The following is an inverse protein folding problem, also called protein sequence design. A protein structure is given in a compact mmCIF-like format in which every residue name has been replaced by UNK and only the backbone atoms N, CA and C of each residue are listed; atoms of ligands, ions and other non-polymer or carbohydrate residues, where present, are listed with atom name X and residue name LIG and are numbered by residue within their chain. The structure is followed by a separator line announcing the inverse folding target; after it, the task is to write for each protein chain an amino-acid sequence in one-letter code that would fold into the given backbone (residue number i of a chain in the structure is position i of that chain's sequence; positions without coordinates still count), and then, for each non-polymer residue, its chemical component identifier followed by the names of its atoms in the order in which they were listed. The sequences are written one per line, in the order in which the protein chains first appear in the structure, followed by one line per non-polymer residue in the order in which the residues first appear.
data_IF_219845423151
#
_entry.id   IF_219845423151
#
_cell.length_a   1.000
_cell.length_b   1.000
_cell.length_c   1.000
_cell.angle_alpha   90.00
_cell.angle_beta   90.00
_cell.angle_gamma   90.00
#
_symmetry.space_group_name_H-M   'P 1'
#
loop_
_entity.id
_entity.type
_entity.pdbx_description
1 polymer ?
#
# COMPACT_ATOMS: atom_id res chain seq x y z
N UNK A 1 -5.49 0.85 -24.74
CA UNK A 1 -5.11 0.16 -24.13
C UNK A 1 -6.37 -0.70 -22.92
N UNK A 2 -5.90 -2.02 -22.93
CA UNK A 2 -6.71 -2.77 -22.22
C UNK A 2 -6.30 -2.59 -20.62
N UNK A 3 -8.04 -1.83 -20.42
CA UNK A 3 -8.98 -2.23 -18.72
C UNK A 3 -8.64 -3.85 -18.48
N UNK A 4 -8.23 -3.48 -17.09
CA UNK A 4 -7.66 -4.91 -16.40
C UNK A 4 -9.17 -4.48 -14.66
N UNK A 5 -10.13 -6.35 -15.19
CA UNK A 5 -10.56 -5.95 -13.54
C UNK A 5 -10.52 -7.02 -12.62
N UNK A 6 -10.29 -6.38 -11.55
CA UNK A 6 -10.15 -7.20 -10.80
C UNK A 6 -11.52 -7.37 -9.83
N UNK A 7 -12.01 -8.78 -9.44
CA UNK A 7 -13.03 -8.91 -8.61
C UNK A 7 -12.16 -9.32 -7.48
N UNK A 8 -12.66 -8.49 -5.96
CA UNK A 8 -12.45 -9.47 -5.15
C UNK A 8 -13.52 -9.89 -3.67
N UNK A 9 -13.41 -11.00 -2.83
CA UNK A 9 -14.73 -11.10 -2.03
C UNK A 9 -14.50 -10.05 -0.95
N UNK A 10 -15.77 -9.46 -1.13
CA UNK A 10 -16.13 -8.33 -0.17
C UNK A 10 -15.87 -8.63 1.17
N UNK A 11 -16.55 -10.04 1.74
CA UNK A 11 -16.53 -10.46 2.99
C UNK A 11 -14.72 -10.52 3.43
N UNK A 12 -13.95 -11.07 2.89
CA UNK A 12 -12.88 -11.24 2.90
C UNK A 12 -11.78 -9.87 2.92
N UNK A 13 -12.21 -8.90 2.11
CA UNK A 13 -11.29 -7.52 2.16
C UNK A 13 -11.87 -6.36 2.99
N UNK A 14 -13.22 -6.32 3.24
CA UNK A 14 -13.87 -5.62 4.25
C UNK A 14 -13.19 -5.20 5.58
N UNK A 15 -12.67 -6.33 6.46
CA UNK A 15 -11.74 -6.26 7.48
C UNK A 15 -10.82 -5.71 6.93
N UNK A 16 -9.50 -5.89 6.10
CA UNK A 16 -8.85 -5.72 5.52
C UNK A 16 -8.38 -4.47 5.40
N UNK A 17 -9.53 -3.66 5.53
CA UNK A 17 -9.42 -1.97 4.86
C UNK A 17 -9.00 -1.03 6.08
N UNK A 18 -9.23 -1.61 7.13
CA UNK A 18 -8.86 -0.28 8.37
C UNK A 18 -7.47 -1.02 8.49
N UNK A 19 -6.86 -2.15 8.37
CA UNK A 19 -5.53 -1.99 8.67
C UNK A 19 -4.74 -1.57 7.19
N UNK A 20 -5.35 -1.35 6.14
CA UNK A 20 -4.67 -0.58 4.82
C UNK A 20 -5.02 0.59 5.19
N UNK A 21 -6.08 1.16 6.12
CA UNK A 21 -6.11 2.35 6.01
C UNK A 21 -5.09 3.15 7.53
N UNK A 22 -5.40 2.25 8.36
CA UNK A 22 -4.18 2.23 9.51
C UNK A 22 -2.63 2.43 8.77
N UNK A 23 -2.39 1.44 8.30
CA UNK A 23 -0.81 1.71 7.34
C UNK A 23 -0.68 3.09 6.70
N UNK A 24 -1.61 3.46 5.96
CA UNK A 24 -1.90 4.25 5.36
C UNK A 24 -1.72 5.45 5.80
N UNK A 25 -2.11 5.52 6.74
CA UNK A 25 -2.69 6.70 8.23
C UNK A 25 -0.60 7.07 8.66
N UNK A 26 -0.41 5.74 9.08
CA UNK A 26 0.98 5.74 9.79
C UNK A 26 1.89 6.09 8.00
N UNK A 27 1.64 6.11 7.24
CA UNK A 27 2.04 6.28 5.91
C UNK A 27 2.54 7.55 5.90
N UNK A 28 1.45 8.22 6.43
CA UNK A 28 1.62 10.25 6.15
C UNK A 28 2.42 11.01 6.29
N UNK A 29 2.99 10.91 7.55
CA UNK A 29 4.42 11.87 7.95
C UNK A 29 5.93 11.09 7.45
N UNK A 30 5.81 9.92 7.23
CA UNK A 30 7.35 8.70 6.80
C UNK A 30 6.95 7.82 5.53
N UNK A 31 8.21 7.58 4.66
CA UNK A 31 8.36 6.89 3.95
C UNK A 31 8.46 5.71 4.39
N UNK A 32 7.73 4.72 3.57
CA UNK A 32 7.87 3.31 3.07
C UNK A 32 8.86 2.49 3.51
N UNK A 33 10.10 3.35 3.09
CA UNK A 33 11.33 2.85 2.90
C UNK A 33 12.16 3.99 3.33
N UNK A 34 12.98 3.70 4.50
CA UNK A 34 14.25 5.04 4.60
C UNK A 34 14.95 4.88 3.32
N UNK A 35 14.90 6.13 2.57
CA UNK A 35 16.11 6.12 1.16
C UNK A 35 17.31 7.31 2.07
N UNK A 36 18.34 6.57 1.62
CA UNK A 36 19.26 7.99 1.85
C UNK A 36 19.72 8.43 0.94
N UNK A 37 19.49 10.24 1.49
CA UNK A 37 19.66 11.27 0.30
C UNK A 37 20.68 10.96 -0.37
N UNK A 38 20.31 11.74 -2.14
CA UNK A 38 21.47 11.70 -3.16
C UNK A 38 22.62 12.47 -3.06
N UNK A 39 22.15 13.51 -1.76
CA UNK A 39 23.38 14.49 -1.41
C UNK A 39 23.27 15.11 -0.23
N UNK A 40 24.47 15.74 0.38
CA UNK A 40 24.68 16.05 1.80
C UNK A 40 24.02 17.26 2.19
N UNK A 41 23.70 18.08 1.35
CA UNK A 41 22.76 19.40 1.73
C UNK A 41 21.45 19.09 2.25
N UNK A 42 21.10 20.36 3.37
CA UNK A 42 20.27 19.61 3.95
C UNK A 42 18.82 20.03 3.31
N UNK A 43 19.11 21.73 2.43
CA UNK A 43 17.62 21.94 2.00
C UNK A 43 17.48 21.07 0.86
N UNK A 44 18.48 20.70 0.07
CA UNK A 44 18.41 19.66 -1.02
C UNK A 44 17.21 18.62 -0.63
N UNK A 45 17.66 17.83 0.70
CA UNK A 45 17.47 16.97 1.36
C UNK A 45 16.30 16.85 1.92
N UNK A 46 15.58 18.16 2.37
CA UNK A 46 14.29 18.34 2.94
C UNK A 46 13.16 18.36 1.91
N UNK A 47 13.67 18.94 0.65
CA UNK A 47 12.91 19.15 -0.67
C UNK A 47 12.67 17.89 -0.79
N UNK A 48 13.74 17.43 -1.50
CA UNK A 48 13.60 15.71 -1.86
C UNK A 48 12.70 14.80 -1.15
N UNK A 49 13.09 14.60 0.26
CA UNK A 49 12.30 13.72 1.23
C UNK A 49 10.59 14.01 0.53
N UNK A 50 10.39 15.46 1.21
CA UNK A 50 9.03 15.97 1.01
C UNK A 50 8.27 15.50 -0.39
N UNK A 51 9.18 15.68 -1.64
CA UNK A 51 8.67 15.04 -2.93
C UNK A 51 8.44 13.95 -2.78
N UNK A 52 9.16 13.09 -2.23
CA UNK A 52 8.97 11.65 -2.28
C UNK A 52 7.92 11.38 -1.17
N UNK A 53 7.64 11.56 0.08
CA UNK A 53 6.11 11.80 0.85
C UNK A 53 5.25 12.06 -0.19
N UNK A 54 5.29 13.36 -0.86
CA UNK A 54 3.97 13.86 -1.49
C UNK A 54 3.61 12.51 -2.79
N UNK A 55 4.27 12.26 -3.53
CA UNK A 55 4.29 10.92 -4.32
C UNK A 55 3.64 9.90 -3.47
N UNK A 56 4.36 9.35 -3.01
CA UNK A 56 3.54 8.02 -2.33
C UNK A 56 2.42 7.86 -1.28
N UNK A 57 1.96 9.88 -0.87
CA UNK A 57 1.21 9.74 0.10
C UNK A 57 0.19 10.21 -1.32
N UNK A 58 0.05 10.82 -2.85
CA UNK A 58 -0.65 10.80 -3.47
C UNK A 58 -1.26 9.16 -4.50
N UNK A 59 -0.11 8.12 -4.71
CA UNK A 59 -0.32 6.84 -4.64
C UNK A 59 -1.25 6.17 -4.02
N UNK A 60 -1.12 6.27 -2.68
CA UNK A 60 -1.84 5.85 -1.55
C UNK A 60 -3.04 6.24 -1.44
N UNK A 61 -3.37 7.77 -1.91
CA UNK A 61 -5.08 8.27 -1.83
C UNK A 61 -5.49 7.28 -3.36
N UNK A 62 -5.05 7.58 -4.32
CA UNK A 62 -5.43 6.96 -5.37
C UNK A 62 -5.87 4.99 -5.88
N UNK A 63 -4.82 4.60 -4.67
CA UNK A 63 -5.10 2.90 -4.41
C UNK A 63 -6.55 3.20 -3.47
N UNK A 64 -6.73 4.26 -2.05
CA UNK A 64 -7.71 4.30 -1.15
C UNK A 64 -9.16 4.55 -2.06
N UNK A 65 -9.08 5.20 -3.04
CA UNK A 65 -10.16 5.63 -4.11
C UNK A 65 -10.65 4.70 -4.54
N UNK A 66 -9.87 3.44 -4.40
CA UNK A 66 -10.44 1.95 -5.18
C UNK A 66 -11.68 1.47 -4.37
N UNK A 67 -11.69 1.51 -3.45
CA UNK A 67 -12.28 1.53 -2.14
C UNK A 67 -13.87 2.10 -1.92
N UNK A 68 -14.30 2.44 -3.29
CA UNK A 68 -15.99 3.35 -2.83
C UNK A 68 -16.96 2.43 -3.19
N UNK A 69 -18.07 3.39 -2.84
CA UNK A 69 -19.16 2.39 -3.27
C UNK A 69 -19.40 1.61 -4.62
N UNK A 70 -18.68 1.83 -5.45
CA UNK A 70 -18.92 1.10 -6.65
C UNK A 70 -18.06 -0.33 -6.35
N UNK A 71 -17.28 -0.24 -5.86
CA UNK A 71 -16.46 -1.21 -5.43
C UNK A 71 -17.38 -1.64 -4.15
N UNK A 72 -18.06 -1.49 -3.29
CA UNK A 72 -18.90 -1.91 -1.99
C UNK A 72 -20.05 -2.79 -2.93
N UNK A 73 -20.64 -2.40 -3.97
CA UNK A 73 -21.57 -2.59 -4.70
C UNK A 73 -21.42 -3.92 -5.52
N UNK A 74 -19.99 -3.67 -6.20
CA UNK A 74 -19.90 -4.78 -7.15
C UNK A 74 -18.64 -6.16 -7.05
N UNK A 75 -17.65 -5.72 -5.55
CA UNK A 75 -17.04 -6.57 -5.53
C UNK A 75 -15.44 -5.81 -6.92
N UNK A 76 -15.50 -4.85 -7.69
CA UNK A 76 -14.82 -4.81 -9.04
C UNK A 76 -14.05 -3.73 -8.26
N UNK A 77 -12.87 -4.11 -9.04
CA UNK A 77 -11.76 -2.88 -8.87
C UNK A 77 -11.05 -2.71 -10.28
N UNK A 78 -11.26 -1.26 -11.19
CA UNK A 78 -10.77 -1.12 -12.26
C UNK A 78 -9.23 -0.65 -11.95
N UNK A 79 -8.46 -1.28 -12.60
CA UNK A 79 -6.87 -0.88 -13.41
C UNK A 79 -7.26 -0.87 -14.74
N UNK A 80 -6.75 0.50 -15.49
CA UNK A 80 -6.27 1.17 -16.45
C UNK A 80 -4.73 1.65 -16.14
N UNK A 81 -3.94 2.21 -17.27
CA UNK A 81 -3.02 2.74 -17.53
C UNK A 81 -2.94 3.67 -16.76
N UNK A 82 -4.23 4.64 -16.45
CA UNK A 82 -3.52 5.57 -15.77
C UNK A 82 -3.88 5.86 -14.39
N UNK A 83 -4.41 4.83 -13.75
CA UNK A 83 -4.12 4.25 -12.30
C UNK A 83 -3.17 3.45 -11.50
N UNK A 84 -2.83 2.35 -12.67
CA UNK A 84 -2.30 0.82 -12.55
C UNK A 84 -0.70 1.19 -11.76
N UNK A 85 0.16 2.30 -12.44
CA UNK A 85 1.61 2.42 -11.39
C UNK A 85 1.13 2.99 -9.85
N UNK A 86 0.75 3.85 -9.55
CA UNK A 86 0.22 4.56 -8.44
C UNK A 86 -0.35 3.72 -7.34
N UNK A 87 -1.20 2.54 -8.14
CA UNK A 87 -1.47 1.53 -7.25
C UNK A 87 -0.66 0.50 -6.93
N UNK A 88 -0.01 0.09 -8.25
CA UNK A 88 1.18 -0.78 -7.66
C UNK A 88 2.13 -0.30 -6.54
N UNK A 89 2.77 1.19 -6.46
CA UNK A 89 3.61 1.64 -5.74
C UNK A 89 3.03 1.97 -3.97
N UNK A 90 1.52 2.29 -4.74
CA UNK A 90 0.93 2.37 -3.07
C UNK A 90 0.99 0.80 -2.66
N UNK A 91 0.32 -0.25 -3.38
CA UNK A 91 0.30 -1.61 -2.51
C UNK A 91 1.67 -2.21 -2.05
N UNK A 92 2.84 -1.54 -2.62
CA UNK A 92 4.21 -2.46 -1.97
C UNK A 92 4.62 -1.48 -0.60
N UNK A 93 4.04 0.28 -0.83
CA UNK A 93 4.03 0.83 0.56
C UNK A 93 3.88 0.03 1.80
N UNK A 94 2.22 -0.02 1.57
CA UNK A 94 1.07 -0.70 2.75
C UNK A 94 2.04 -1.56 2.45
N UNK A 95 2.23 -2.84 1.61
CA UNK A 95 2.29 -3.98 1.94
C UNK A 95 3.80 -4.24 3.18
N UNK A 96 4.91 -2.75 3.34
CA UNK A 96 5.98 -2.96 3.67
C UNK A 96 5.54 -1.99 5.27
N UNK A 97 4.45 -1.22 5.02
CA UNK A 97 4.06 -0.94 6.63
C UNK A 97 3.56 -2.09 7.55
N UNK A 98 2.67 -2.56 7.24
CA UNK A 98 1.91 -3.94 7.50
C UNK A 98 2.91 -4.87 7.81
N UNK A 99 3.65 -5.58 7.22
CA UNK A 99 5.26 -6.21 7.71
C UNK A 99 5.56 -5.85 8.95
N UNK A 100 5.95 -4.12 8.67
CA UNK A 100 6.84 -3.97 9.66
C UNK A 100 6.19 -3.50 11.29
N UNK A 101 4.85 -3.81 10.83
CA UNK A 101 4.15 -3.60 12.65
C UNK A 101 3.33 -4.86 12.39
N UNK A 102 2.90 -5.45 12.06
CA UNK A 102 1.89 -6.16 12.15
C UNK A 102 2.98 -7.81 12.35
N UNK A 103 3.83 -8.36 11.10
CA UNK A 103 3.64 -9.27 10.44
C UNK A 103 5.46 -9.61 10.60
N UNK A 104 6.22 -8.82 11.22
CA UNK A 104 7.45 -9.06 11.33
C UNK A 104 8.22 -10.35 12.21
N UNK A 105 7.50 -10.91 12.64
CA UNK A 105 7.72 -11.98 13.05
C UNK A 105 7.63 -13.04 12.32
N UNK A 106 7.16 -12.87 10.81
CA UNK A 106 7.08 -14.13 10.03
C UNK A 106 8.23 -13.71 9.12
N UNK A 107 8.88 -15.12 8.23
CA UNK A 107 9.96 -15.08 7.66
C UNK A 107 9.00 -14.31 5.81
N UNK A 108 9.94 -13.97 5.06
CA UNK A 108 9.76 -13.87 3.94
C UNK A 108 8.92 -15.16 3.00
N UNK A 109 9.45 -16.25 3.26
CA UNK A 109 8.86 -17.48 2.93
C UNK A 109 7.63 -17.60 3.34
N UNK A 110 7.12 -17.55 4.55
CA UNK A 110 5.65 -17.97 5.12
C UNK A 110 4.80 -16.54 4.66
N UNK A 111 5.64 -15.39 4.18
CA UNK A 111 4.39 -14.08 3.60
C UNK A 111 4.49 -14.51 2.46
N UNK A 112 5.47 -15.19 1.44
CA UNK A 112 5.39 -15.11 0.07
C UNK A 112 4.36 -16.38 -0.54
N UNK A 113 4.79 -17.97 0.50
CA UNK A 113 3.42 -18.66 0.33
C UNK A 113 2.49 -18.53 0.43
N UNK A 114 2.27 -17.91 1.59
CA UNK A 114 0.55 -17.89 2.59
C UNK A 114 0.22 -18.98 3.38
N UNK A 115 1.59 -19.81 3.73
CA UNK A 115 1.32 -20.71 4.53
C UNK A 115 1.59 -20.33 5.84
N UNK A 116 0.74 -20.00 6.92
CA UNK A 116 0.98 -19.20 7.54
C UNK A 116 0.42 -20.54 8.76
N UNK A 117 1.18 -21.20 9.57
CA UNK A 117 0.39 -22.02 10.69
C UNK A 117 -0.26 -21.23 11.36
N UNK A 118 -2.01 -21.26 11.29
CA UNK A 118 -3.00 -21.00 12.45
C UNK A 118 -2.89 -21.97 13.56
N UNK A 119 -2.34 -23.02 13.85
CA UNK A 119 -1.93 -23.47 14.96
C UNK A 119 -0.98 -23.30 15.72
N UNK A 120 -1.62 -21.58 16.79
CA UNK A 120 -0.43 -21.40 17.30
C UNK A 120 -1.04 -19.81 17.92
N UNK A 121 -1.95 -18.67 16.80
CA UNK A 121 -2.38 -17.64 17.37
C UNK A 121 -3.93 -17.12 18.75
#
# INVERSE_FOLDING_TARGET
MKRVEIKLNLEAVAPLLDAIKEAADDLRPELAVAAPSPDTDPEFTDGWKSELLENQNGDIRVFLALFDSGFFATGVLPLDPTNSEAILRACAAVRLRLHAKHLSALGDEVLESGEVPLDGL
#
